data_IF_879551397087
#
_entry.id   IF_879551397087
#
_cell.length_a   1.000
_cell.length_b   1.000
_cell.length_c   1.000
_cell.angle_alpha   90.00
_cell.angle_beta   90.00
_cell.angle_gamma   90.00
#
_symmetry.space_group_name_H-M   'P 1'
#
loop_
_entity.id
_entity.type
_entity.pdbx_description
1 polymer ?
#
# COMPACT_ATOMS: atom_id res chain seq x y z
N UNK A 1 -8.73 26.70 8.25
CA UNK A 1 -9.36 25.93 9.15
C UNK A 1 -10.55 26.87 9.63
N UNK A 2 -11.87 26.57 9.59
CA UNK A 2 -13.26 27.36 10.33
C UNK A 2 -13.30 27.29 11.92
N UNK A 3 -13.61 28.30 12.96
CA UNK A 3 -13.42 28.38 13.99
C UNK A 3 -13.74 26.63 14.45
N UNK A 4 -15.40 25.95 13.77
CA UNK A 4 -15.23 25.04 14.72
C UNK A 4 -14.44 23.91 14.25
N UNK A 5 -13.66 23.90 13.69
CA UNK A 5 -12.91 22.74 12.89
C UNK A 5 -11.63 22.73 13.95
N UNK A 6 -11.34 24.18 14.20
CA UNK A 6 -10.24 24.35 14.93
C UNK A 6 -10.35 23.87 16.36
N UNK A 7 -11.56 24.45 16.40
CA UNK A 7 -11.90 24.06 18.10
C UNK A 7 -11.77 22.08 18.26
N UNK A 8 -12.40 21.59 17.23
CA UNK A 8 -12.63 19.96 17.24
C UNK A 8 -11.10 19.43 16.41
N UNK A 9 -10.17 19.82 16.25
CA UNK A 9 -8.66 19.82 15.81
C UNK A 9 -8.56 19.39 17.14
N UNK A 10 -8.48 20.39 18.32
CA UNK A 10 -7.87 21.37 19.29
C UNK A 10 -8.11 19.59 20.04
N UNK A 11 -9.69 19.52 19.98
CA UNK A 11 -10.23 18.66 21.00
C UNK A 11 -10.29 17.16 20.88
N UNK A 12 -10.10 16.93 19.69
CA UNK A 12 -9.80 15.42 19.21
C UNK A 12 -9.11 14.39 20.28
N UNK A 13 -7.82 14.90 20.83
CA UNK A 13 -7.69 13.91 21.91
C UNK A 13 -8.01 14.32 23.19
N UNK A 14 -8.90 15.17 23.44
CA UNK A 14 -8.82 15.37 25.04
C UNK A 14 -9.81 14.17 25.56
N UNK A 15 -9.50 13.06 26.04
CA UNK A 15 -9.26 12.09 26.76
C UNK A 15 -9.03 10.56 26.00
N UNK A 16 -8.21 10.25 26.74
CA UNK A 16 -8.18 8.76 25.87
C UNK A 16 -9.07 7.92 25.78
N UNK A 17 -10.17 7.69 26.55
CA UNK A 17 -11.22 6.79 25.80
C UNK A 17 -12.24 7.52 25.08
N UNK A 18 -12.17 8.76 24.87
CA UNK A 18 -12.91 9.65 24.01
C UNK A 18 -12.57 9.83 22.66
N UNK A 19 -11.44 9.11 22.43
CA UNK A 19 -10.78 9.05 21.18
C UNK A 19 -11.47 7.81 20.02
N UNK A 20 -11.85 6.83 20.37
CA UNK A 20 -12.65 6.33 19.01
C UNK A 20 -14.45 6.70 18.74
N UNK A 21 -14.69 7.66 19.61
CA UNK A 21 -16.00 8.32 20.06
C UNK A 21 -15.96 9.84 19.00
N UNK A 22 -14.92 10.40 19.17
CA UNK A 22 -15.00 11.48 18.47
C UNK A 22 -14.31 10.93 17.05
N UNK A 23 -13.51 9.94 16.85
CA UNK A 23 -13.60 9.38 15.06
C UNK A 23 -14.79 9.49 14.19
N UNK A 24 -15.64 8.23 15.41
CA UNK A 24 -16.71 7.88 15.06
C UNK A 24 -17.74 9.26 14.38
N UNK A 25 -17.80 10.32 15.41
CA UNK A 25 -18.18 11.20 15.14
C UNK A 25 -17.94 12.13 14.25
N UNK A 26 -16.54 11.92 13.98
CA UNK A 26 -15.59 12.53 12.66
C UNK A 26 -16.24 12.24 11.62
N UNK A 27 -16.66 10.98 11.23
CA UNK A 27 -17.17 10.35 10.37
C UNK A 27 -18.33 10.52 9.61
N UNK A 28 -19.07 10.96 10.43
CA UNK A 28 -20.74 11.20 10.59
C UNK A 28 -20.87 12.43 10.27
N UNK A 29 -20.42 13.61 10.74
CA UNK A 29 -20.45 14.82 10.58
C UNK A 29 -19.36 15.35 9.49
N UNK A 30 -18.53 14.65 9.18
CA UNK A 30 -17.60 15.42 8.18
C UNK A 30 -16.78 16.69 8.33
N UNK A 31 -16.94 16.37 9.76
CA UNK A 31 -16.44 17.51 10.78
C UNK A 31 -15.03 18.45 10.59
N UNK A 32 -14.08 17.59 10.56
CA UNK A 32 -12.95 17.34 9.76
C UNK A 32 -12.24 17.54 8.49
N UNK A 33 -11.36 17.96 7.81
CA UNK A 33 -10.96 17.66 6.29
C UNK A 33 -9.87 16.25 6.61
N UNK A 34 -10.69 14.49 6.32
CA UNK A 34 -9.45 13.69 6.55
C UNK A 34 -8.87 13.71 5.49
N UNK A 35 -9.23 13.92 4.40
CA UNK A 35 -7.71 14.43 3.03
C UNK A 35 -6.79 15.60 3.55
N UNK A 36 -7.03 16.13 4.77
CA UNK A 36 -5.32 17.14 4.78
C UNK A 36 -5.00 16.29 5.67
N UNK A 37 -3.20 16.04 5.29
CA UNK A 37 -2.29 15.37 6.00
C UNK A 37 -2.02 15.90 7.89
N UNK A 38 -2.29 17.15 8.09
CA UNK A 38 -2.36 17.30 9.77
C UNK A 38 -4.19 16.65 10.46
N UNK A 39 -4.94 16.53 9.87
CA UNK A 39 -6.20 15.57 10.20
C UNK A 39 -5.78 14.61 10.35
N UNK A 40 -4.76 13.74 9.42
CA UNK A 40 -4.54 12.54 9.14
C UNK A 40 -3.47 12.08 10.09
N UNK A 41 -2.95 12.57 10.31
CA UNK A 41 -1.76 12.66 11.48
C UNK A 41 -2.51 12.62 13.27
N UNK A 42 -3.41 13.58 13.48
CA UNK A 42 -4.20 13.66 14.25
C UNK A 42 -5.07 12.42 14.72
N UNK A 43 -5.40 11.94 13.43
CA UNK A 43 -6.05 10.13 13.85
C UNK A 43 -5.12 9.15 14.28
N UNK A 44 -4.36 9.02 13.24
CA UNK A 44 -3.44 8.82 13.31
C UNK A 44 -2.66 8.26 15.14
N UNK A 45 -2.04 9.36 15.30
CA UNK A 45 -1.86 9.19 16.34
C UNK A 45 -2.68 9.47 17.88
N UNK A 46 -3.95 9.40 17.54
CA UNK A 46 -5.10 9.44 18.23
C UNK A 46 -5.29 7.57 18.53
N UNK A 47 -5.33 7.11 17.49
CA UNK A 47 -5.59 5.45 17.50
C UNK A 47 -4.27 4.66 17.65
N UNK A 48 -3.35 5.37 17.74
CA UNK A 48 -2.02 5.05 18.59
C UNK A 48 -1.57 4.84 19.72
N UNK A 49 -2.53 5.56 20.26
CA UNK A 49 -2.22 5.98 21.55
C UNK A 49 -2.36 5.44 22.65
N UNK A 50 -1.68 4.43 23.24
CA UNK A 50 -2.01 3.52 23.89
C UNK A 50 -2.76 3.48 25.89
N UNK A 51 -2.46 4.52 26.57
CA UNK A 51 -2.63 5.01 27.24
C UNK A 51 -3.16 4.01 28.52
N UNK A 52 -3.42 4.47 29.52
CA UNK A 52 -3.56 3.70 31.25
C UNK A 52 -4.08 1.96 30.92
N UNK A 53 -3.77 1.41 31.64
CA UNK A 53 -4.25 -0.21 31.03
C UNK A 53 -5.03 -0.02 32.33
N UNK A 54 -6.12 -0.75 31.76
CA UNK A 54 -7.33 -1.40 33.30
C UNK A 54 -6.82 -2.33 34.35
N UNK A 55 -6.56 -1.98 34.94
CA UNK A 55 -5.73 -2.31 36.65
C UNK A 55 -6.96 -3.00 36.89
N UNK A 56 -8.05 -4.29 36.05
CA UNK A 56 -9.12 -4.92 36.85
C UNK A 56 -8.74 -6.07 37.04
N UNK A 57 -7.95 -6.44 38.58
CA UNK A 57 -7.27 -7.35 39.18
C UNK A 57 -8.56 -9.18 38.64
N UNK A 58 -9.15 -8.76 38.58
CA UNK A 58 -9.95 -10.13 37.91
C UNK A 58 -10.23 -11.12 37.16
N UNK A 59 -9.71 -10.19 35.75
CA UNK A 59 -9.42 -11.41 34.94
C UNK A 59 -8.07 -10.92 34.13
N UNK A 60 -6.97 -12.06 34.06
CA UNK A 60 -5.68 -12.20 33.10
C UNK A 60 -5.94 -11.99 32.14
N UNK A 61 -6.85 -12.23 31.65
CA UNK A 61 -6.95 -12.17 30.32
C UNK A 61 -7.45 -10.61 29.50
N UNK A 62 -7.85 -10.07 30.38
CA UNK A 62 -8.15 -8.51 29.77
C UNK A 62 -6.68 -7.31 30.12
N UNK A 63 -6.07 -7.92 30.67
CA UNK A 63 -4.49 -7.13 31.19
C UNK A 63 -3.40 -6.28 30.16
N UNK A 64 -3.79 -6.56 29.38
CA UNK A 64 -3.12 -6.31 28.04
C UNK A 64 -3.57 -4.82 27.13
N UNK A 65 -5.15 -4.78 27.53
CA UNK A 65 -6.27 -3.75 26.49
C UNK A 65 -5.68 -2.43 27.12
N UNK A 66 -5.35 -1.17 26.87
CA UNK A 66 -5.03 -0.12 27.21
C UNK A 66 -6.99 0.22 27.08
N UNK A 67 -7.15 1.50 28.46
CA UNK A 67 -8.31 1.99 28.23
C UNK A 67 -8.95 2.61 26.88
N UNK A 68 -7.81 3.15 25.93
CA UNK A 68 -7.62 4.12 25.37
C UNK A 68 -8.38 3.27 23.89
N UNK A 69 -8.27 1.85 23.81
CA UNK A 69 -8.78 1.05 22.89
C UNK A 69 -10.17 0.05 23.47
N UNK A 70 -10.57 0.48 24.81
CA UNK A 70 -11.66 -0.42 25.31
C UNK A 70 -13.42 -0.61 24.48
N UNK A 71 -13.34 0.63 23.41
CA UNK A 71 -14.59 0.56 22.90
C UNK A 71 -14.63 -0.53 21.62
N UNK A 72 -13.48 -0.71 21.21
CA UNK A 72 -12.99 -2.08 20.17
C UNK A 72 -13.70 -3.33 20.65
N UNK A 73 -13.68 -3.51 22.22
CA UNK A 73 -14.36 -4.81 21.76
C UNK A 73 -15.98 -4.89 22.30
N UNK A 74 -16.26 -3.60 21.64
CA UNK A 74 -17.99 -3.49 22.00
C UNK A 74 -18.67 -4.17 20.36
N UNK A 75 -19.33 -4.88 20.23
CA UNK A 75 -18.93 -5.53 19.03
C UNK A 75 -20.14 -4.43 18.02
N UNK A 76 -21.30 -3.75 18.78
CA UNK A 76 -22.29 -2.77 17.99
C UNK A 76 -21.36 -1.85 18.21
N UNK A 77 -20.75 -1.13 18.51
CA UNK A 77 -19.69 0.17 17.92
C UNK A 77 -18.61 -0.49 17.38
N UNK A 78 -18.07 -1.92 17.00
CA UNK A 78 -17.52 -1.74 15.62
C UNK A 78 -18.38 -1.85 14.64
N UNK A 79 -19.27 -2.58 15.01
CA UNK A 79 -20.33 -2.81 13.48
C UNK A 79 -20.54 -1.02 12.86
N UNK A 80 -20.74 0.07 13.78
CA UNK A 80 -21.02 1.27 13.69
C UNK A 80 -19.79 1.54 12.42
N UNK A 81 -18.74 1.78 13.30
CA UNK A 81 -17.33 2.51 13.10
C UNK A 81 -17.45 1.87 11.68
N UNK A 82 -17.34 0.79 11.21
CA UNK A 82 -16.67 0.03 10.10
C UNK A 82 -18.39 -0.01 8.67
N UNK A 83 -19.63 0.37 9.28
CA UNK A 83 -20.34 0.73 8.33
C UNK A 83 -20.17 2.44 8.03
N UNK A 84 -19.72 3.48 8.93
CA UNK A 84 -18.95 4.55 8.64
C UNK A 84 -17.93 4.93 7.62
N UNK A 85 -16.87 3.56 8.08
CA UNK A 85 -15.55 3.69 7.30
C UNK A 85 -16.04 3.27 5.71
N UNK A 86 -17.19 1.79 5.66
CA UNK A 86 -17.50 1.61 4.34
C UNK A 86 -17.96 3.06 3.27
N UNK A 87 -19.21 3.00 4.12
CA UNK A 87 -19.55 4.27 3.66
C UNK A 87 -18.73 5.96 2.87
N UNK A 88 -17.73 5.94 4.18
CA UNK A 88 -16.81 6.72 3.36
C UNK A 88 -16.04 6.16 2.16
N UNK A 89 -15.54 4.75 1.96
CA UNK A 89 -14.91 4.35 0.67
C UNK A 89 -15.64 4.61 -0.53
N UNK A 90 -17.01 4.02 -0.06
CA UNK A 90 -17.64 3.98 -1.08
C UNK A 90 -18.29 6.05 -2.06
N UNK A 91 -18.27 6.69 -0.96
CA UNK A 91 -18.64 8.09 -1.18
C UNK A 91 -16.60 8.80 -2.07
N UNK A 92 -16.04 8.12 -1.81
CA UNK A 92 -14.30 8.26 -2.17
C UNK A 92 -14.55 7.41 -3.22
N UNK A 93 -14.74 6.50 -3.48
CA UNK A 93 -14.49 5.35 -4.71
C UNK A 93 -14.22 5.94 -6.26
N UNK A 94 -14.70 6.82 -6.68
CA UNK A 94 -14.38 7.49 -8.26
C UNK A 94 -13.85 9.11 -7.63
N UNK A 95 -13.58 9.04 -6.45
CA UNK A 95 -13.24 10.85 -6.35
C UNK A 95 -10.98 10.21 -5.52
N UNK A 96 -10.67 9.60 -6.73
CA UNK A 96 -9.31 9.43 -7.01
C UNK A 96 -8.80 10.57 -6.45
N UNK A 97 -8.91 11.96 -6.01
CA UNK A 97 -8.50 13.13 -5.90
C UNK A 97 -7.91 13.05 -4.19
N UNK A 98 -8.14 12.06 -3.64
CA UNK A 98 -8.06 12.48 -2.02
C UNK A 98 -7.55 11.11 -1.67
N UNK A 99 -6.41 10.76 -1.77
CA UNK A 99 -5.80 9.69 -1.59
C UNK A 99 -5.59 8.97 0.02
N UNK A 100 -5.23 10.39 0.42
CA UNK A 100 -5.64 10.18 2.04
C UNK A 100 -6.59 9.84 2.78
N UNK A 101 -7.74 10.27 2.02
CA UNK A 101 -8.71 8.54 2.52
C UNK A 101 -8.60 7.95 2.94
N UNK A 102 -8.03 7.09 1.43
CA UNK A 102 -8.03 5.83 1.47
C UNK A 102 -7.19 5.11 2.44
N UNK A 103 -5.72 6.16 2.60
CA UNK A 103 -4.94 5.57 3.31
C UNK A 103 -5.12 5.85 5.10
N UNK A 104 -6.22 6.77 5.55
CA UNK A 104 -6.37 6.95 6.87
C UNK A 104 -7.71 5.76 7.08
N UNK A 105 -8.41 5.50 6.23
CA UNK A 105 -9.75 4.35 6.28
C UNK A 105 -8.98 3.00 6.50
N UNK A 106 -7.81 2.75 5.99
CA UNK A 106 -6.63 1.37 5.86
C UNK A 106 -6.20 1.12 7.14
N UNK A 107 -5.18 2.59 7.91
CA UNK A 107 -4.95 2.35 8.91
C UNK A 107 -5.90 2.29 10.03
N UNK A 108 -7.00 2.90 9.90
CA UNK A 108 -7.78 2.64 11.03
C UNK A 108 -8.61 1.09 11.10
N UNK A 109 -8.60 0.49 9.84
CA UNK A 109 -9.27 -0.75 9.46
C UNK A 109 -8.71 -1.54 10.18
N UNK A 110 -6.81 -1.99 9.80
CA UNK A 110 -5.87 -2.30 10.23
C UNK A 110 -5.43 -2.46 11.83
N UNK A 111 -5.46 -1.13 12.54
CA UNK A 111 -5.75 -0.64 13.66
C UNK A 111 -6.67 -1.54 14.83
N UNK A 112 -8.25 -1.63 13.77
CA UNK A 112 -9.25 -1.94 14.66
C UNK A 112 -8.77 -3.91 14.40
N UNK A 113 -8.42 -4.12 13.02
CA UNK A 113 -7.80 -5.95 13.15
C UNK A 113 -6.93 -6.13 13.88
N UNK A 114 -5.91 -5.14 14.47
CA UNK A 114 -4.93 -5.71 15.17
C UNK A 114 -5.69 -6.02 16.59
N UNK A 115 -6.31 -4.66 17.21
CA UNK A 115 -6.69 -5.11 18.38
C UNK A 115 -7.86 -5.61 19.08
N UNK A 116 -9.18 -5.52 18.20
CA UNK A 116 -9.90 -6.18 17.96
C UNK A 116 -9.90 -7.62 18.59
N UNK A 117 -11.11 -8.27 19.45
CA UNK A 117 -11.29 -9.72 19.92
C UNK A 117 -13.07 -9.52 19.51
N UNK A 118 -13.27 -8.95 18.60
CA UNK A 118 -14.53 -9.17 17.78
C UNK A 118 -15.10 -10.21 17.29
N UNK A 119 -16.55 -10.34 17.38
CA UNK A 119 -17.05 -11.63 16.59
C UNK A 119 -17.03 -11.25 14.91
N UNK A 120 -17.18 -9.61 14.41
CA UNK A 120 -16.94 -9.30 13.74
C UNK A 120 -15.75 -9.21 12.51
N UNK A 121 -14.81 -9.87 12.91
CA UNK A 121 -13.41 -10.41 12.48
C UNK A 121 -13.28 -10.15 10.64
N UNK A 122 -14.20 -10.77 10.36
CA UNK A 122 -14.87 -11.23 8.96
C UNK A 122 -15.23 -9.85 7.91
N UNK A 123 -16.10 -9.34 9.00
CA UNK A 123 -15.84 -7.80 7.95
C UNK A 123 -15.36 -6.92 7.58
N UNK A 124 -14.10 -6.58 9.29
CA UNK A 124 -13.22 -5.94 8.92
C UNK A 124 -12.20 -6.29 7.99
N UNK A 125 -12.11 -7.45 7.70
CA UNK A 125 -11.37 -8.36 6.46
C UNK A 125 -11.82 -8.12 5.11
N UNK A 126 -13.25 -7.92 5.07
CA UNK A 126 -13.57 -7.36 3.87
C UNK A 126 -13.63 -5.93 3.81
N UNK A 127 -13.17 -5.30 4.56
CA UNK A 127 -13.10 -3.70 4.37
C UNK A 127 -11.88 -3.33 3.90
N UNK A 128 -10.88 -4.01 4.57
CA UNK A 128 -9.26 -4.00 4.11
C UNK A 128 -9.65 -4.61 2.73
N UNK A 129 -9.71 -5.61 2.86
CA UNK A 129 -10.05 -5.84 0.86
C UNK A 129 -10.72 -5.10 0.02
N UNK A 130 -11.66 -4.31 0.67
CA UNK A 130 -12.80 -3.00 -0.20
C UNK A 130 -11.19 -2.06 -0.49
N UNK A 131 -10.58 -1.52 0.76
CA UNK A 131 -9.98 -0.45 0.34
C UNK A 131 -8.81 -1.19 -0.27
N UNK A 132 -7.98 -2.15 -0.78
CA UNK A 132 -7.09 -2.89 -1.38
C UNK A 132 -7.85 -2.78 -2.80
N UNK A 133 -8.60 -3.09 -3.03
CA UNK A 133 -9.42 -3.08 -4.21
C UNK A 133 -10.03 -2.10 -5.07
N UNK A 134 -10.06 -0.72 -4.12
CA UNK A 134 -10.60 0.84 -4.85
C UNK A 134 -8.73 1.27 -4.68
N UNK A 135 -7.91 0.57 -3.92
CA UNK A 135 -6.23 1.64 -4.54
C UNK A 135 -5.64 0.83 -5.80
N UNK A 136 -6.43 -0.19 -5.86
CA UNK A 136 -5.77 -0.83 -7.23
C UNK A 136 -6.59 -0.27 -8.11
N UNK A 137 -7.58 -0.06 -8.07
CA UNK A 137 -8.75 0.70 -9.22
C UNK A 137 -8.49 1.77 -9.74
N UNK A 138 -7.83 2.96 -8.26
CA UNK A 138 -7.53 4.23 -8.64
C UNK A 138 -5.74 3.79 -9.39
N UNK A 139 -4.63 2.97 -9.03
CA UNK A 139 -3.78 2.77 -9.63
C UNK A 139 -3.56 2.67 -11.44
N UNK A 140 -4.71 1.98 -11.55
CA UNK A 140 -4.91 1.75 -12.86
C UNK A 140 -5.49 3.47 -13.69
N UNK A 141 -6.62 3.96 -13.05
CA UNK A 141 -7.00 4.74 -13.50
C UNK A 141 -5.69 6.18 -13.67
N UNK A 142 -5.10 5.99 -12.51
CA UNK A 142 -4.07 7.34 -12.55
C UNK A 142 -2.55 6.77 -13.46
N UNK A 143 -2.38 5.84 -13.64
CA UNK A 143 -1.68 5.25 -14.81
C UNK A 143 -1.99 5.53 -16.21
N UNK A 144 -3.07 5.69 -16.10
CA UNK A 144 -4.03 5.69 -18.19
C UNK A 144 -3.94 7.03 -17.65
N UNK A 145 -4.51 7.99 -17.07
CA UNK A 145 -4.17 9.17 -17.42
C UNK A 145 -2.98 9.76 -17.55
N UNK A 146 -1.68 9.32 -16.55
CA UNK A 146 -0.25 9.82 -17.05
C UNK A 146 -0.03 9.93 -17.98
N UNK A 147 -0.47 8.96 -19.13
CA UNK A 147 -0.37 8.02 -20.44
C UNK A 147 -1.06 9.50 -21.31
N UNK A 148 -2.15 9.69 -21.08
CA UNK A 148 -2.81 10.69 -21.50
C UNK A 148 -2.45 12.33 -21.51
N UNK A 149 -1.45 12.37 -20.59
CA UNK A 149 -1.26 13.79 -20.46
C UNK A 149 0.10 14.04 -20.99
N UNK A 150 -0.16 15.26 -22.20
CA UNK A 150 1.06 16.07 -22.67
C UNK A 150 2.73 16.03 -21.78
N UNK A 151 3.25 15.22 -22.33
CA UNK A 151 4.99 15.04 -22.24
C UNK A 151 5.53 16.68 -21.65
N UNK A 152 5.04 17.85 -21.66
CA UNK A 152 5.19 19.25 -22.02
C UNK A 152 4.63 19.42 -19.80
N UNK A 153 3.67 19.04 -19.84
CA UNK A 153 2.99 19.34 -18.28
C UNK A 153 3.69 18.31 -16.99
N UNK A 154 5.25 18.42 -17.11
CA UNK A 154 5.88 17.36 -16.22
C UNK A 154 5.25 17.09 -14.75
N UNK A 155 4.85 18.61 -14.48
CA UNK A 155 4.64 19.04 -12.79
C UNK A 155 3.55 18.22 -12.63
N UNK A 156 1.89 18.21 -13.17
CA UNK A 156 0.91 17.23 -13.24
C UNK A 156 1.19 16.02 -13.27
N UNK A 157 2.26 15.39 -14.23
CA UNK A 157 2.76 14.25 -13.97
C UNK A 157 3.64 13.62 -12.66
N UNK A 158 4.44 14.37 -11.98
CA UNK A 158 5.00 13.98 -11.14
C UNK A 158 4.04 14.26 -9.53
N UNK A 159 3.21 14.93 -9.50
CA UNK A 159 1.68 14.83 -8.87
C UNK A 159 1.21 13.39 -8.73
N UNK A 160 0.72 13.26 -10.08
CA UNK A 160 0.35 11.89 -10.04
C UNK A 160 1.41 10.38 -9.65
N UNK A 161 2.40 10.55 -10.22
CA UNK A 161 3.27 9.49 -9.82
C UNK A 161 3.28 9.88 -7.47
N UNK A 162 3.73 10.54 -7.21
CA UNK A 162 3.19 11.12 -6.15
C UNK A 162 1.95 10.04 -5.24
N UNK A 163 0.62 10.39 -6.27
CA UNK A 163 -0.47 9.99 -5.73
C UNK A 163 -0.23 8.55 -5.65
N UNK A 164 0.38 7.89 -7.21
CA UNK A 164 0.25 7.15 -7.38
C UNK A 164 1.33 5.71 -6.12
N UNK A 165 2.22 6.59 -5.83
CA UNK A 165 3.30 6.40 -4.45
C UNK A 165 2.22 6.12 -2.97
N UNK A 166 1.48 7.03 -2.93
CA UNK A 166 0.32 7.29 -1.31
C UNK A 166 -0.47 5.87 -1.72
N UNK A 167 -1.50 5.85 -3.24
CA UNK A 167 -2.59 4.88 -3.26
C UNK A 167 -1.69 3.07 -2.72
N UNK A 168 -0.27 3.24 -3.55
CA UNK A 168 0.18 2.08 -3.09
C UNK A 168 0.55 1.49 -1.83
N UNK A 169 0.84 2.48 -1.17
CA UNK A 169 1.24 2.54 0.25
C UNK A 169 0.08 1.96 0.78
N UNK A 170 -1.16 2.57 1.07
CA UNK A 170 -2.53 2.62 1.43
C UNK A 170 -2.80 0.74 0.78
N UNK A 171 -2.62 0.66 -0.25
CA UNK A 171 -2.69 -0.92 -0.55
C UNK A 171 -1.60 -2.14 0.47
N UNK A 172 -0.79 -1.55 0.78
CA UNK A 172 0.41 -2.12 1.71
C UNK A 172 0.05 -2.05 2.53
N UNK A 173 -0.80 -1.15 3.33
CA UNK A 173 -1.10 -1.18 4.68
C UNK A 173 -2.10 -2.07 4.99
N UNK A 174 -2.74 -2.57 4.35
CA UNK A 174 -3.84 -3.68 4.18
C UNK A 174 -3.14 -5.11 4.84
N UNK A 175 -2.06 -5.01 4.78
CA UNK A 175 -1.08 -6.25 5.46
C UNK A 175 -0.28 -6.01 6.85
N UNK A 176 -0.33 -4.68 7.55
CA UNK A 176 -0.08 -4.36 8.28
C UNK A 176 -0.89 -4.98 9.74
N UNK A 177 -0.76 -6.21 9.93
CA UNK A 177 -0.88 -6.80 10.84
C UNK A 177 -0.18 -7.93 11.60
N UNK A 178 -0.33 -8.89 12.34
CA UNK A 178 0.45 -10.09 13.08
C UNK A 178 0.84 -11.43 12.36
N UNK A 179 1.12 -12.06 12.62
CA UNK A 179 1.79 -13.74 11.70
C UNK A 179 -0.05 -14.47 11.99
N UNK A 180 -0.63 -14.08 13.02
CA UNK A 180 -2.10 -14.79 12.96
C UNK A 180 -3.17 -14.46 12.53
N UNK A 181 -2.95 -13.37 12.31
CA UNK A 181 -4.36 -12.58 11.70
C UNK A 181 -4.00 -12.41 9.69
N UNK A 182 -2.41 -12.83 9.72
CA UNK A 182 -1.89 -12.44 8.21
C UNK A 182 -2.81 -13.12 7.06
N UNK A 183 -2.95 -14.47 7.84
CA UNK A 183 -3.45 -15.70 6.59
C UNK A 183 -5.01 -15.05 6.12
N UNK A 184 -5.97 -14.01 6.15
CA UNK A 184 -6.83 -13.71 6.54
C UNK A 184 -6.82 -12.49 5.06
N UNK A 185 -5.80 -11.98 4.74
CA UNK A 185 -5.38 -11.29 3.80
C UNK A 185 -4.43 -11.49 2.79
N UNK A 186 -3.69 -12.56 2.74
CA UNK A 186 -2.72 -13.44 2.47
C UNK A 186 -3.14 -14.46 1.77
N UNK A 187 -4.16 -15.36 1.12
CA UNK A 187 -4.76 -16.65 1.54
C UNK A 187 -4.51 -17.31 0.45
N UNK A 188 -4.64 -16.31 -0.84
CA UNK A 188 -4.90 -16.35 -2.76
C UNK A 188 -3.59 -15.92 -3.59
N UNK A 189 -3.48 -16.13 -4.05
CA UNK A 189 -2.87 -16.00 -5.65
C UNK A 189 -2.27 -14.67 -5.75
N UNK A 190 -4.27 -14.16 -5.69
CA UNK A 190 -4.73 -12.95 -5.90
C UNK A 190 -3.90 -11.61 -5.06
N UNK A 191 -4.10 -12.44 -3.81
CA UNK A 191 -3.58 -11.51 -2.81
C UNK A 191 -2.01 -11.28 -2.80
N UNK A 192 -1.41 -11.94 -3.39
CA UNK A 192 0.14 -11.70 -3.83
C UNK A 192 0.36 -11.03 -4.53
N UNK A 193 -0.55 -10.93 -6.19
CA UNK A 193 -0.57 -10.11 -6.79
C UNK A 193 -0.67 -8.79 -6.52
N UNK A 194 -1.57 -8.76 -5.68
CA UNK A 194 -2.44 -7.46 -5.28
C UNK A 194 -0.94 -6.74 -4.74
N UNK A 195 -0.65 -7.37 -3.78
CA UNK A 195 0.76 -6.76 -3.01
C UNK A 195 2.44 -6.65 -4.26
N UNK A 196 2.22 -7.32 -5.00
CA UNK A 196 3.38 -7.13 -6.08
C UNK A 196 2.95 -5.98 -6.74
N UNK A 197 1.83 -5.86 -7.41
CA UNK A 197 1.35 -5.07 -7.56
C UNK A 197 1.66 -3.47 -7.39
N UNK A 198 0.97 -3.30 -5.65
CA UNK A 198 1.34 -2.25 -5.26
C UNK A 198 2.99 -1.87 -4.73
N UNK A 199 3.67 -3.05 -4.19
CA UNK A 199 5.01 -2.44 -3.86
C UNK A 199 5.82 -2.40 -5.16
N UNK A 200 5.65 -2.55 -6.65
CA UNK A 200 6.19 -2.38 -7.74
C UNK A 200 5.45 -0.94 -8.34
N UNK A 201 4.39 -0.81 -8.14
CA UNK A 201 4.10 0.88 -8.45
C UNK A 201 4.57 1.76 -7.35
N UNK A 202 4.83 1.49 -6.01
CA UNK A 202 5.97 2.50 -5.49
C UNK A 202 7.03 2.47 -6.01
N UNK A 203 7.84 1.23 -6.18
CA UNK A 203 9.21 1.36 -6.71
C UNK A 203 9.16 2.06 -7.99
N UNK A 204 8.64 1.63 -8.86
CA UNK A 204 8.91 2.81 -10.15
C UNK A 204 8.40 4.29 -10.14
N UNK A 205 7.24 4.50 -9.41
CA UNK A 205 6.88 5.85 -9.22
C UNK A 205 8.04 6.41 -8.10
N UNK A 206 8.20 6.13 -7.26
CA UNK A 206 9.76 6.71 -6.33
C UNK A 206 10.67 6.79 -7.22
N UNK A 207 11.17 5.86 -7.97
CA UNK A 207 12.17 6.07 -9.28
C UNK A 207 12.53 6.85 -10.31
N UNK A 208 11.10 6.90 -10.61
CA UNK A 208 10.57 8.34 -11.38
C UNK A 208 10.13 9.55 -11.36
N UNK A 209 9.62 9.20 -10.12
CA UNK A 209 9.69 10.65 -9.33
C UNK A 209 11.11 11.78 -9.10
N UNK A 210 11.26 12.75 -9.77
CA UNK A 210 12.50 13.41 -9.44
C UNK A 210 12.72 14.40 -8.07
N UNK A 211 10.94 14.48 -7.87
CA UNK A 211 10.99 15.93 -7.07
C UNK A 211 11.17 14.99 -5.41
N UNK A 212 11.17 13.54 -5.25
CA UNK A 212 11.84 13.18 -4.03
C UNK A 212 11.87 14.30 -2.42
N UNK A 213 12.90 15.45 -2.82
CA UNK A 213 12.81 15.63 -1.70
C UNK A 213 11.91 16.93 -1.14
N UNK A 214 10.76 17.21 -2.19
CA UNK A 214 9.37 17.51 -2.11
C UNK A 214 8.38 17.00 -1.19
N UNK A 215 8.83 15.72 -0.94
CA UNK A 215 7.66 14.59 -0.12
C UNK A 215 7.55 15.26 1.32
N UNK A 216 6.02 15.29 1.98
CA UNK A 216 6.03 15.77 2.98
C UNK A 216 7.14 14.43 4.52
N UNK A 217 6.65 14.98 5.68
CA UNK A 217 7.41 13.63 6.29
C UNK A 217 6.75 13.22 6.52
N UNK A 218 4.93 13.08 6.50
CA UNK A 218 4.64 11.80 6.91
C UNK A 218 4.37 10.92 6.02
N UNK A 219 4.47 11.50 4.23
CA UNK A 219 4.55 10.51 3.41
C UNK A 219 5.96 9.90 3.68
N UNK A 220 6.96 10.18 3.90
CA UNK A 220 7.88 9.10 3.89
C UNK A 220 7.36 8.64 5.06
N UNK A 221 7.26 8.96 6.66
CA UNK A 221 7.21 8.12 7.34
C UNK A 221 5.94 6.83 7.37
N UNK A 222 4.71 6.82 6.11
CA UNK A 222 4.02 5.70 5.61
C UNK A 222 4.77 5.20 4.47
N UNK A 223 5.66 5.79 3.84
CA UNK A 223 6.78 4.50 3.49
C UNK A 223 6.84 4.25 4.00
N UNK A 224 8.15 4.56 4.90
CA UNK A 224 8.89 3.40 5.68
C UNK A 224 8.31 2.67 6.54
N UNK A 225 7.10 3.01 6.93
CA UNK A 225 6.25 1.92 7.53
C UNK A 225 5.60 0.44 6.71
N UNK A 226 5.17 1.36 5.13
CA UNK A 226 5.06 -0.02 4.45
C UNK A 226 6.54 -0.76 3.77
N UNK A 227 7.73 -0.17 3.54
CA UNK A 227 9.01 -1.23 3.70
C UNK A 227 8.81 -2.27 4.52
N UNK A 228 8.39 -1.53 6.05
CA UNK A 228 8.75 -2.59 7.58
C UNK A 228 7.80 -3.72 7.08
N UNK A 229 6.50 -2.99 6.60
CA UNK A 229 5.84 -4.76 6.79
C UNK A 229 5.23 -5.43 5.60
N UNK A 230 6.38 -5.19 4.42
CA UNK A 230 7.22 -5.96 3.72
C UNK A 230 8.44 -7.05 4.11
N UNK A 231 8.52 -6.20 4.95
CA UNK A 231 9.96 -7.00 5.12
C UNK A 231 9.50 -7.80 6.74
N UNK A 232 8.49 -7.48 7.35
CA UNK A 232 7.58 -8.27 8.64
C UNK A 232 6.79 -9.47 7.76
N UNK A 233 6.14 -9.81 6.88
CA UNK A 233 5.04 -10.13 6.27
C UNK A 233 5.98 -11.68 5.11
N UNK A 234 7.57 -10.95 4.86
CA UNK A 234 8.36 -11.61 3.86
C UNK A 234 8.30 -13.24 4.14
N UNK A 235 8.38 -13.84 5.40
CA UNK A 235 8.58 -14.92 5.71
C UNK A 235 7.02 -15.79 5.06
N UNK A 236 5.66 -15.18 5.95
CA UNK A 236 4.65 -15.41 5.19
C UNK A 236 4.51 -15.60 3.80
N UNK A 237 5.49 -14.77 2.95
CA UNK A 237 5.23 -14.79 1.66
C UNK A 237 6.02 -15.87 0.73
N UNK A 238 6.63 -16.22 1.52
CA UNK A 238 7.70 -17.09 1.41
C UNK A 238 7.48 -18.71 1.43
N UNK A 239 6.63 -18.78 2.43
CA UNK A 239 5.76 -20.15 3.15
C UNK A 239 4.90 -19.74 1.45
N UNK A 240 3.85 -19.25 1.51
CA UNK A 240 3.04 -19.67 0.51
C UNK A 240 3.30 -20.09 -0.72
N UNK A 241 4.40 -19.03 -1.47
CA UNK A 241 4.59 -19.42 -2.60
C UNK A 241 5.25 -20.15 -2.95
N UNK A 242 6.12 -21.29 -2.10
CA UNK A 242 6.37 -22.54 -1.83
C UNK A 242 5.42 -23.75 -2.09
N UNK A 243 4.19 -23.51 -1.00
CA UNK A 243 3.37 -24.49 -1.11
C UNK A 243 2.59 -23.81 -2.16
N UNK A 244 2.11 -22.95 -3.31
CA UNK A 244 1.33 -23.00 -4.29
C UNK A 244 2.56 -22.72 -5.44
N UNK A 245 3.88 -23.79 -5.48
CA UNK A 245 4.77 -23.35 -6.67
C UNK A 245 4.24 -22.50 -7.78
N UNK A 246 4.49 -21.36 -6.24
CA UNK A 246 5.35 -20.08 -7.49
C UNK A 246 4.34 -19.67 -8.63
N UNK A 247 2.89 -19.71 -8.06
CA UNK A 247 1.91 -19.87 -9.59
C UNK A 247 1.59 -18.40 -9.22
N UNK A 248 1.58 -17.65 -8.33
CA UNK A 248 1.09 -15.90 -8.05
C UNK A 248 2.49 -14.72 -8.83
N UNK A 249 3.58 -15.30 -9.24
CA UNK A 249 4.70 -14.53 -9.42
C UNK A 249 4.36 -14.97 -11.34
N UNK A 250 3.83 -15.80 -11.49
CA UNK A 250 3.54 -16.34 -13.19
C UNK A 250 2.63 -15.69 -13.45
N UNK A 251 1.37 -15.62 -12.73
CA UNK A 251 0.16 -14.27 -12.60
C UNK A 251 0.77 -12.85 -12.42
N UNK A 252 1.47 -12.75 -11.73
CA UNK A 252 2.17 -11.33 -11.68
C UNK A 252 3.22 -11.11 -13.04
N UNK A 253 4.30 -11.42 -13.26
CA UNK A 253 4.48 -11.18 -14.52
C UNK A 253 3.63 -11.60 -16.18
N UNK A 254 2.57 -12.34 -15.89
CA UNK A 254 1.59 -12.03 -17.23
C UNK A 254 0.78 -10.39 -17.29
N UNK A 255 0.59 -9.99 -15.82
CA UNK A 255 -0.04 -8.85 -15.99
C UNK A 255 1.02 -7.68 -16.17
N UNK A 256 2.20 -7.81 -15.51
CA UNK A 256 3.46 -7.05 -15.32
C UNK A 256 4.33 -6.52 -16.87
N UNK A 257 4.81 -7.79 -17.94
CA UNK A 257 5.40 -8.02 -18.91
C UNK A 257 4.63 -8.33 -20.11
N UNK A 258 3.70 -7.20 -20.85
CA UNK A 258 3.30 -7.61 -22.32
C UNK A 258 3.49 -8.60 -22.95
N UNK A 259 5.03 -9.23 -23.10
CA UNK A 259 5.70 -10.01 -23.82
C UNK A 259 5.35 -11.76 -23.02
N UNK A 260 4.84 -11.53 -21.84
CA UNK A 260 4.23 -13.05 -21.49
C UNK A 260 2.96 -13.25 -21.61
N UNK A 261 2.07 -11.49 -21.52
CA UNK A 261 0.93 -11.77 -21.58
C UNK A 261 0.38 -12.51 -23.37
N UNK A 262 1.49 -11.94 -24.01
CA UNK A 262 0.53 -12.18 -25.61
C UNK A 262 1.25 -13.98 -25.57
N UNK A 263 1.97 -14.19 -25.06
CA UNK A 263 2.41 -16.03 -24.99
C UNK A 263 1.14 -16.65 -23.93
N UNK A 264 0.71 -16.46 -23.19
CA UNK A 264 -0.31 -17.10 -22.85
C UNK A 264 0.29 -17.46 -21.35
N UNK A 265 1.05 -18.35 -21.22
CA UNK A 265 1.71 -18.90 -20.37
C UNK A 265 3.53 -18.88 -19.88
N UNK A 266 3.44 -18.98 -18.69
CA UNK A 266 4.75 -18.84 -18.26
C UNK A 266 5.51 -19.90 -17.45
N UNK A 267 6.11 -21.37 -17.89
CA UNK A 267 6.32 -22.36 -17.62
C UNK A 267 7.42 -22.71 -16.95
N UNK A 268 7.99 -21.46 -16.25
CA UNK A 268 9.63 -21.57 -15.82
C UNK A 268 9.56 -21.67 -14.14
N UNK A 269 10.94 -22.64 -13.95
CA UNK A 269 11.21 -22.67 -12.42
C UNK A 269 11.27 -21.57 -11.54
N UNK A 270 10.78 -21.25 -10.79
CA UNK A 270 11.12 -19.85 -9.97
C UNK A 270 11.90 -20.55 -8.72
N UNK A 271 13.12 -19.92 -8.20
CA UNK A 271 13.85 -20.61 -7.43
C UNK A 271 13.89 -19.35 -6.52
N UNK A 272 14.25 -19.13 -5.34
CA UNK A 272 14.86 -18.12 -4.10
C UNK A 272 15.95 -17.96 -4.42
N UNK A 273 16.73 -17.03 -4.32
CA UNK A 273 18.35 -16.93 -4.66
C UNK A 273 19.08 -16.68 -3.24
N UNK A 274 18.47 -16.55 -2.61
CA UNK A 274 18.74 -17.22 -1.03
C UNK A 274 18.05 -18.08 -0.45
N UNK A 275 18.45 -19.09 0.58
CA UNK A 275 17.86 -19.68 1.30
C UNK A 275 17.66 -18.90 2.97
N UNK A 276 17.64 -17.61 2.70
CA UNK A 276 17.13 -16.85 4.06
C UNK A 276 15.18 -16.97 3.92
N UNK A 277 14.59 -16.56 4.84
CA UNK A 277 13.42 -16.14 4.97
C UNK A 277 13.40 -14.89 4.60
N UNK A 278 13.98 -13.74 4.93
CA UNK A 278 13.75 -12.62 4.68
C UNK A 278 15.10 -12.06 3.50
N UNK A 279 15.40 -13.07 2.48
CA UNK A 279 15.53 -12.41 1.02
C UNK A 279 14.53 -12.07 0.12
N UNK A 280 14.01 -11.57 -0.34
CA UNK A 280 12.96 -10.67 -0.74
C UNK A 280 13.25 -11.26 -2.44
N UNK A 281 14.29 -11.73 -2.85
CA UNK A 281 14.95 -12.14 -4.79
C UNK A 281 14.40 -13.72 -5.21
N UNK A 282 14.07 -13.42 -5.98
CA UNK A 282 13.78 -14.94 -6.81
C UNK A 282 13.80 -14.58 -8.47
N UNK A 283 13.99 -15.64 -8.69
CA UNK A 283 14.95 -16.10 -10.11
C UNK A 283 13.94 -16.82 -10.76
N UNK A 284 13.65 -16.85 -12.22
CA UNK A 284 12.88 -17.29 -13.32
C UNK A 284 13.57 -17.23 -14.78
N UNK A 285 14.24 -18.44 -15.16
CA UNK A 285 14.57 -18.35 -16.29
C UNK A 285 13.50 -19.16 -17.53
N UNK A 286 12.79 -18.21 -18.36
CA UNK A 286 12.34 -17.83 -19.13
C UNK A 286 12.61 -17.75 -21.00
N UNK A 287 12.37 -18.67 -21.57
CA UNK A 287 13.07 -18.45 -23.19
C UNK A 287 14.30 -18.28 -23.22
N UNK A 288 15.14 -18.12 -22.21
CA UNK A 288 16.62 -17.59 -22.43
C UNK A 288 16.94 -16.81 -21.70
N UNK A 289 15.92 -16.03 -21.04
CA UNK A 289 15.93 -14.85 -20.37
C UNK A 289 15.64 -14.92 -18.88
N UNK A 290 16.38 -14.16 -17.81
CA UNK A 290 16.58 -14.45 -16.41
C UNK A 290 15.05 -13.24 -15.88
N UNK A 291 14.29 -13.50 -15.29
CA UNK A 291 13.47 -12.84 -14.67
C UNK A 291 13.26 -12.77 -13.04
N UNK A 292 13.66 -11.91 -12.76
CA UNK A 292 14.03 -11.28 -11.35
C UNK A 292 12.58 -10.59 -10.90
N UNK A 293 12.57 -10.85 -9.28
CA UNK A 293 11.09 -10.34 -8.87
C UNK A 293 12.05 -10.11 -7.34
N UNK A 294 12.12 -8.92 -6.70
CA UNK A 294 12.20 -8.70 -5.34
C UNK A 294 10.63 -8.17 -4.58
N UNK A 295 10.23 -9.16 -3.66
CA UNK A 295 9.12 -9.27 -2.90
C UNK A 295 9.32 -7.75 -2.35
N UNK A 296 9.93 -7.36 -1.14
CA UNK A 296 10.38 -6.32 -0.56
C UNK A 296 10.39 -4.84 -1.38
N UNK A 297 11.17 -4.75 -1.88
CA UNK A 297 11.46 -3.73 -2.81
C UNK A 297 10.32 -3.74 -3.94
N UNK A 298 9.50 -4.38 -4.18
CA UNK A 298 8.86 -4.22 -5.41
C UNK A 298 9.55 -4.40 -6.61
N UNK A 299 10.68 -5.06 -6.68
CA UNK A 299 11.78 -4.99 -8.22
C UNK A 299 11.04 -5.96 -9.14
N UNK A 300 10.91 -5.58 -10.46
CA UNK A 300 10.57 -6.46 -11.47
C UNK A 300 12.09 -6.39 -12.49
N UNK A 301 12.55 -7.14 -12.74
CA UNK A 301 13.66 -7.06 -13.93
C UNK A 301 13.51 -8.47 -14.95
N UNK A 302 13.92 -7.65 -16.15
CA UNK A 302 14.42 -9.09 -16.83
C UNK A 302 15.64 -8.97 -17.64
N UNK A 303 16.73 -9.94 -17.25
CA UNK A 303 18.36 -9.98 -17.71
C UNK A 303 18.92 -8.82 -16.80
N UNK A 304 18.30 -8.23 -15.23
CA UNK A 304 19.15 -7.36 -14.52
C UNK A 304 18.56 -5.71 -15.42
N UNK A 305 17.37 -5.97 -16.09
CA UNK A 305 17.07 -4.71 -16.33
C UNK A 305 15.71 -4.23 -16.05
N UNK A 306 14.86 -2.88 -15.59
CA UNK A 306 13.92 -2.85 -15.18
C UNK A 306 12.57 -2.62 -16.64
N UNK A 307 11.78 -2.66 -16.54
CA UNK A 307 10.91 -3.08 -17.57
C UNK A 307 9.97 -1.82 -17.70
N UNK A 308 9.39 -0.91 -18.56
CA UNK A 308 8.94 0.16 -18.36
C UNK A 308 9.53 1.79 -18.44
N UNK A 309 10.70 1.23 -18.35
CA UNK A 309 11.33 2.86 -18.50
C UNK A 309 13.04 2.28 -18.00
N UNK A 310 14.03 3.37 -19.23
CA UNK A 310 15.05 3.07 -19.70
C UNK A 310 15.83 3.17 -17.63
N UNK A 311 16.91 2.43 -17.81
CA UNK A 311 17.77 2.31 -16.71
C UNK A 311 18.54 3.83 -16.25
N UNK A 312 18.53 3.40 -15.04
CA UNK A 312 19.90 4.85 -14.75
C UNK A 312 21.08 5.34 -15.08
N UNK A 313 21.63 4.33 -16.39
CA UNK A 313 23.08 4.71 -16.47
C UNK A 313 22.72 4.98 -17.85
N UNK A 314 21.82 4.87 -18.09
CA UNK A 314 21.40 5.55 -19.59
C UNK A 314 20.75 6.87 -19.41
N UNK A 315 20.06 7.31 -18.66
CA UNK A 315 19.32 8.44 -17.92
C UNK A 315 19.80 9.16 -17.47
N UNK A 316 21.05 8.73 -16.75
CA UNK A 316 22.00 9.95 -15.65
C UNK A 316 22.98 10.33 -17.05
N UNK A 317 23.06 9.32 -18.10
CA UNK A 317 24.76 9.78 -18.99
C UNK A 317 24.46 11.56 -19.49
N UNK A 318 25.40 12.52 -19.63
CA UNK A 318 25.24 13.84 -20.45
C UNK A 318 24.68 13.69 -21.69
N UNK A 319 24.95 12.64 -22.41
CA UNK A 319 24.79 13.36 -23.77
C UNK A 319 23.01 12.68 -23.92
N UNK A 320 22.03 11.94 -23.04
CA UNK A 320 21.23 11.52 -22.95
C UNK A 320 20.48 12.82 -22.20
N UNK A 321 20.78 14.00 -21.39
CA UNK A 321 20.18 14.55 -20.28
C UNK A 321 20.31 15.89 -21.44
N UNK A 322 21.65 16.00 -22.34
CA UNK A 322 21.69 16.83 -23.37
C UNK A 322 20.80 16.95 -24.36
N UNK A 323 20.16 15.83 -24.61
CA UNK A 323 19.52 15.69 -25.98
C UNK A 323 17.93 15.37 -25.58
N UNK A 324 17.50 15.20 -24.62
CA UNK A 324 15.88 14.60 -23.74
C UNK A 324 15.43 15.46 -22.98
N UNK A 325 16.98 16.07 -22.04
CA UNK A 325 16.72 16.20 -20.40
C UNK A 325 16.16 15.70 -19.82
N UNK A 326 15.11 15.72 -19.32
CA UNK A 326 14.46 15.05 -18.43
C UNK A 326 13.82 13.90 -18.64
N UNK A 327 13.25 13.85 -20.02
CA UNK A 327 12.07 13.63 -20.32
C UNK A 327 12.33 11.98 -20.02
N UNK A 328 11.51 11.19 -19.35
CA UNK A 328 11.08 9.52 -19.27
C UNK A 328 10.49 8.97 -20.46
N UNK A 329 11.50 7.77 -21.09
CA UNK A 329 10.49 7.10 -21.99
C UNK A 329 10.25 5.78 -21.13
N UNK A 330 8.48 5.96 -21.53
CA UNK A 330 8.50 4.57 -21.23
C UNK A 330 8.84 3.52 -22.33
N UNK A 331 9.43 2.41 -21.63
CA UNK A 331 10.19 1.47 -23.20
C UNK A 331 9.69 0.19 -22.29
N UNK A 332 9.46 -0.96 -22.96
CA UNK A 332 9.36 -2.10 -23.13
C UNK A 332 11.33 -3.12 -23.64
N UNK A 333 11.39 -4.02 -23.34
CA UNK A 333 12.52 -5.04 -23.60
C UNK A 333 12.27 -5.24 -25.15
N UNK A 334 12.79 -5.15 -25.87
CA UNK A 334 12.61 -5.57 -27.19
C UNK A 334 13.28 -7.50 -27.38
N UNK A 335 12.92 -8.13 -28.41
CA UNK A 335 13.35 -9.70 -28.20
C UNK A 335 14.86 -10.08 -28.70
N UNK A 336 15.69 -8.57 -28.91
CA UNK A 336 16.88 -8.67 -28.67
C UNK A 336 17.72 -8.18 -27.36
N UNK A 337 18.86 -8.77 -27.13
CA UNK A 337 19.62 -8.19 -25.72
C UNK A 337 19.97 -6.77 -25.72
N UNK A 338 19.86 -6.04 -24.50
CA UNK A 338 19.72 -4.56 -23.80
C UNK A 338 19.05 -3.93 -25.35
N UNK A 339 18.37 -4.05 -25.82
CA UNK A 339 17.41 -3.42 -26.42
C UNK A 339 16.30 -2.55 -26.16
N UNK A 340 15.73 -1.64 -26.12
CA UNK A 340 14.61 -1.13 -25.98
C UNK A 340 13.78 -0.89 -27.03
N UNK A 341 12.32 -0.90 -26.83
CA UNK A 341 11.35 -0.10 -27.88
C UNK A 341 10.42 0.77 -27.21
#
# INVERSE_FOLDING_TARGET
MKPTQFLEFGSFRSGHRLQWWNLLALFEMDSLPIAEESVTMLIMHSILQYGPRTMDGSSIYNSWCSEAHEQLFEDHFIDELVTRLDRRLDDCELNWQNELVLVIVTIITMRILTICNSTRQNKIVDLAIKCRRIGEKWIDLISKNIQTISSSAFNEIEILRLKLVIVGISCILTFSTNSDRIHYLLSSNEHIVSLLKSATTIHDNIILNKNQSNMSTFVRNIMRYSERILVMIQPTIAKFLQETSYQSFNDFAAIYWAVIRSKGTMNGEWKKRKQDSYDGWYDCLYESRIISIDCIRGTFLVDGMTIGFLPEKITKNELFVRVFDDHIFEVQLAESPKTYI
#
